data_IF_095569102046
#
_entry.id   IF_095569102046
#
_cell.length_a   1.000
_cell.length_b   1.000
_cell.length_c   1.000
_cell.angle_alpha   90.00
_cell.angle_beta   90.00
_cell.angle_gamma   90.00
#
_symmetry.space_group_name_H-M   'P 1'
#
loop_
_entity.id
_entity.type
_entity.pdbx_description
1 polymer ?
#
# COMPACT_ATOMS: atom_id res chain seq x y z
N UNK A 1 -7.07 8.30 -12.39
CA UNK A 1 -6.31 8.41 -11.53
C UNK A 1 -6.48 9.54 -10.20
N UNK A 2 -7.17 9.97 -9.97
CA UNK A 2 -8.00 10.48 -9.21
C UNK A 2 -8.37 9.43 -7.87
N UNK A 3 -9.08 7.85 -7.90
CA UNK A 3 -9.35 7.24 -7.32
C UNK A 3 -7.63 6.66 -6.14
N UNK A 4 -6.71 6.53 -6.84
CA UNK A 4 -5.51 6.52 -5.98
C UNK A 4 -5.01 7.18 -5.14
N UNK A 5 -5.24 8.97 -5.86
CA UNK A 5 -4.87 9.75 -5.03
C UNK A 5 -5.82 9.82 -3.63
N UNK A 6 -7.40 9.46 -3.93
CA UNK A 6 -8.09 9.12 -2.55
C UNK A 6 -7.97 8.07 -2.25
N UNK A 7 -7.69 6.64 -2.49
CA UNK A 7 -7.16 5.96 -1.75
C UNK A 7 -5.71 6.13 -0.64
N UNK A 8 -4.66 6.64 -0.88
CA UNK A 8 -4.05 7.35 -0.63
C UNK A 8 -4.01 8.14 0.90
N UNK A 9 -4.91 8.98 -0.04
CA UNK A 9 -5.40 9.30 1.75
C UNK A 9 -6.46 9.17 2.99
N UNK A 10 -7.29 8.23 2.19
CA UNK A 10 -7.43 6.65 3.16
C UNK A 10 -6.51 5.75 3.75
N UNK A 11 -5.59 5.34 3.34
CA UNK A 11 -4.18 4.68 4.17
C UNK A 11 -4.01 5.92 4.68
N UNK A 12 -3.51 7.15 4.05
CA UNK A 12 -2.79 7.95 5.33
C UNK A 12 -3.51 8.09 6.75
N UNK A 13 -4.86 8.61 6.80
CA UNK A 13 -5.87 8.89 7.86
C UNK A 13 -5.89 7.34 8.22
N UNK A 14 -5.96 6.17 7.98
CA UNK A 14 -6.32 5.07 8.38
C UNK A 14 -5.10 4.57 9.32
N UNK A 15 -3.42 5.06 9.05
CA UNK A 15 -2.12 5.09 9.74
C UNK A 15 -2.40 5.85 10.75
N UNK A 16 -2.68 6.89 10.66
CA UNK A 16 -2.82 7.88 11.94
C UNK A 16 -3.41 7.39 13.05
N UNK A 17 -4.83 6.60 12.71
CA UNK A 17 -5.22 6.01 13.76
C UNK A 17 -5.24 4.64 14.44
N UNK A 18 -3.31 4.52 14.35
CA UNK A 18 -2.81 3.15 14.62
C UNK A 18 -2.92 1.73 13.61
N UNK A 19 -3.59 1.85 12.34
CA UNK A 19 -4.04 0.76 11.45
C UNK A 19 -2.93 1.02 10.61
N UNK A 20 -1.93 0.45 10.38
CA UNK A 20 -0.53 0.79 9.66
C UNK A 20 -0.62 -0.41 8.78
N UNK A 21 -1.57 -1.86 8.57
CA UNK A 21 -1.50 -2.35 7.54
C UNK A 21 -2.70 -2.62 6.32
N UNK A 22 -2.04 -2.55 5.20
CA UNK A 22 -3.44 -2.91 4.38
C UNK A 22 -2.90 -4.23 3.53
N UNK A 23 -4.13 -4.79 3.56
CA UNK A 23 -3.97 -6.08 2.63
C UNK A 23 -4.96 -5.87 0.97
N UNK A 24 -4.52 -6.13 0.09
CA UNK A 24 -4.96 -5.45 -1.34
C UNK A 24 -4.81 -6.56 -2.00
N UNK A 25 -5.52 -7.50 -2.99
CA UNK A 25 -5.63 -8.07 -4.30
C UNK A 25 -4.95 -7.26 -5.24
N UNK A 26 -3.58 -8.21 -5.52
CA UNK A 26 -2.69 -7.36 -6.71
C UNK A 26 -1.74 -6.73 -6.10
N UNK A 27 -1.38 -5.98 -6.62
CA UNK A 27 -0.33 -4.76 -6.47
C UNK A 27 -0.34 -3.54 -6.46
N UNK A 28 -0.03 -2.89 -5.04
CA UNK A 28 -0.20 -1.22 -5.27
C UNK A 28 1.09 -0.39 -5.66
N UNK A 29 1.82 -1.05 -6.79
CA UNK A 29 3.05 -0.44 -7.06
C UNK A 29 3.33 0.97 -6.57
N UNK A 30 3.16 1.58 -6.59
CA UNK A 30 3.33 3.16 -6.18
C UNK A 30 3.01 3.14 -4.58
N UNK A 31 2.45 2.66 -4.25
CA UNK A 31 2.35 2.45 -2.90
C UNK A 31 3.59 1.49 -1.94
N UNK A 32 3.41 0.59 -2.43
CA UNK A 32 5.00 -0.05 -1.96
C UNK A 32 6.22 0.73 -2.52
N UNK A 33 6.62 1.14 -3.62
CA UNK A 33 7.80 1.97 -3.98
C UNK A 33 7.61 3.33 -2.82
N UNK A 34 6.69 3.74 -2.32
CA UNK A 34 6.16 5.23 -1.11
C UNK A 34 7.17 4.00 0.32
N UNK A 35 6.63 3.41 0.47
CA UNK A 35 6.96 2.34 1.60
C UNK A 35 8.36 1.56 1.70
N UNK A 36 8.90 1.63 0.23
CA UNK A 36 10.27 1.20 -0.09
C UNK A 36 11.23 2.31 0.23
N UNK A 37 10.61 3.92 0.94
CA UNK A 37 11.40 5.39 0.56
C UNK A 37 11.91 5.53 -0.89
N UNK A 38 11.30 5.14 -1.81
CA UNK A 38 11.26 5.84 -3.45
C UNK A 38 11.22 7.15 -3.32
N UNK A 39 10.29 7.88 -2.97
CA UNK A 39 9.37 8.98 -2.81
C UNK A 39 9.46 9.74 -1.49
N UNK A 40 10.81 10.65 -1.59
CA UNK A 40 10.79 10.74 -0.05
C UNK A 40 9.81 12.16 -0.03
N UNK A 41 9.50 12.87 -0.63
CA UNK A 41 8.74 14.09 -0.66
C UNK A 41 6.79 13.44 -0.61
N UNK A 42 6.59 12.15 -0.30
CA UNK A 42 5.82 11.51 0.61
C UNK A 42 5.07 11.56 1.38
N UNK A 43 3.65 12.05 1.37
CA UNK A 43 3.23 11.73 3.06
C UNK A 43 4.00 10.84 4.36
N UNK A 44 4.55 11.25 5.29
CA UNK A 44 4.79 9.75 6.26
C UNK A 44 4.15 9.40 6.99
N UNK A 45 3.01 9.00 6.68
CA UNK A 45 1.85 8.33 6.55
C UNK A 45 1.90 7.17 5.94
N UNK A 46 2.10 7.26 4.76
CA UNK A 46 2.40 6.37 3.51
C UNK A 46 3.39 5.94 3.51
N UNK A 47 4.88 6.46 3.92
CA UNK A 47 6.02 6.24 3.96
C UNK A 47 6.46 4.90 5.30
N UNK A 48 5.80 5.25 6.11
CA UNK A 48 5.67 4.38 7.31
C UNK A 48 4.88 3.09 6.90
N UNK A 49 3.73 3.03 6.45
CA UNK A 49 2.71 1.88 6.14
C UNK A 49 3.26 0.61 5.35
N UNK A 50 2.99 -0.50 6.03
CA UNK A 50 2.94 -1.83 6.04
C UNK A 50 2.01 -2.19 4.90
N UNK A 51 3.10 -2.32 3.63
CA UNK A 51 2.62 -3.20 2.47
C UNK A 51 2.67 -4.43 2.45
N UNK A 52 1.51 -5.43 2.44
CA UNK A 52 1.94 -6.58 2.47
C UNK A 52 0.97 -6.96 0.99
N UNK A 53 1.54 -7.55 -0.23
CA UNK A 53 0.90 -8.10 -1.33
C UNK A 53 0.86 -9.56 -1.37
N UNK A 54 -0.46 -9.46 -1.53
CA UNK A 54 -0.16 -11.24 -1.86
C UNK A 54 -0.39 -11.90 -3.10
N UNK A 55 0.89 -12.54 -3.64
CA UNK A 55 0.65 -13.56 -5.27
C UNK A 55 0.02 -14.86 -4.86
N UNK A 56 -0.92 -14.84 -5.29
CA UNK A 56 -1.68 -15.88 -5.65
C UNK A 56 -1.42 -16.61 -6.56
N UNK A 57 -0.67 -17.86 -6.10
CA UNK A 57 0.00 -18.79 -7.48
C UNK A 57 -1.14 -20.24 -7.92
N UNK A 58 -1.38 -19.94 -9.06
CA UNK A 58 -2.59 -21.21 -9.51
C UNK A 58 -1.96 -22.71 -9.03
N UNK A 59 -2.67 -23.35 -8.47
CA UNK A 59 -2.11 -24.94 -7.50
C UNK A 59 -2.24 -25.75 -9.19
N UNK A 60 -0.96 -26.11 -9.76
CA UNK A 60 -0.98 -27.16 -10.81
C UNK A 60 -1.85 -28.24 -10.73
N UNK A 61 -2.07 -29.20 -11.78
CA UNK A 61 -2.77 -29.91 -11.98
C UNK A 61 -2.68 -30.88 -10.64
N UNK A 62 -3.60 -31.54 -10.04
CA UNK A 62 -3.34 -32.74 -8.57
C UNK A 62 -2.73 -33.86 -9.62
#
# INVERSE_FOLDING_TARGET
MDYFLEEFAVFACLQQQGLPVVIYPGSLGTLAEIAAGAHPGALRELRDFIVVSLRLKRRGPA
#
